data_IF_059736108368
#
_entry.id   IF_059736108368
#
_cell.length_a   1.000
_cell.length_b   1.000
_cell.length_c   1.000
_cell.angle_alpha   90.00
_cell.angle_beta   90.00
_cell.angle_gamma   90.00
#
_symmetry.space_group_name_H-M   'P 1'
#
loop_
_entity.id
_entity.type
_entity.pdbx_description
1 polymer ?
#
# COMPACT_ATOMS: atom_id res chain seq x y z
N UNK A 1 11.86 -0.87 9.55
CA UNK A 1 12.46 0.31 8.47
C UNK A 1 11.66 0.21 7.23
N UNK A 2 11.38 0.54 6.16
CA UNK A 2 10.33 0.66 4.84
C UNK A 2 11.35 0.65 3.67
N UNK A 3 11.92 0.14 2.90
CA UNK A 3 12.75 0.14 2.07
C UNK A 3 11.89 0.49 0.49
N UNK A 4 11.62 1.68 0.20
CA UNK A 4 11.06 2.36 -1.05
C UNK A 4 11.63 1.91 -2.04
N UNK A 5 11.07 1.44 -3.16
CA UNK A 5 9.36 1.00 -2.95
C UNK A 5 9.21 -0.44 -4.31
N UNK A 6 7.90 -0.82 -4.04
CA UNK A 6 7.97 -2.07 -5.00
C UNK A 6 6.38 -1.28 -6.07
N UNK A 7 6.60 -1.22 -7.46
CA UNK A 7 5.91 -0.62 -8.34
C UNK A 7 5.16 -1.47 -8.86
N UNK A 8 3.63 -1.05 -8.38
CA UNK A 8 2.93 -1.79 -9.26
C UNK A 8 2.56 -1.64 -10.45
N UNK A 9 2.48 -2.56 -11.34
CA UNK A 9 1.87 -2.65 -13.15
C UNK A 9 0.92 -3.40 -13.05
N UNK A 10 0.08 -2.89 -14.36
CA UNK A 10 -1.52 -2.37 -14.74
C UNK A 10 -1.93 -4.06 -14.46
N UNK A 11 -0.74 -5.17 -14.78
CA UNK A 11 -1.30 -6.61 -14.41
C UNK A 11 -0.79 -7.17 -13.29
N UNK A 12 -1.07 -6.25 -11.95
CA UNK A 12 -0.78 -6.09 -10.69
C UNK A 12 0.50 -7.56 -9.96
N UNK A 13 1.31 -7.49 -11.37
CA UNK A 13 3.06 -7.40 -11.05
C UNK A 13 3.32 -6.49 -9.95
N UNK A 14 4.51 -7.03 -9.39
CA UNK A 14 5.24 -5.94 -8.70
C UNK A 14 6.70 -5.91 -8.79
N UNK A 15 7.44 -4.43 -9.55
CA UNK A 15 8.39 -4.36 -9.38
C UNK A 15 9.62 -4.33 -8.40
N UNK A 16 10.41 -5.12 -8.11
CA UNK A 16 11.15 -4.91 -6.66
C UNK A 16 12.11 -4.03 -6.95
N UNK A 17 12.44 -3.27 -5.80
CA UNK A 17 13.38 -2.44 -5.49
C UNK A 17 14.41 -3.24 -5.36
N UNK A 18 16.00 -2.89 -5.77
CA UNK A 18 17.26 -3.85 -4.78
C UNK A 18 16.98 -3.85 -3.60
N UNK A 19 16.71 -4.65 -2.52
CA UNK A 19 16.40 -3.89 -0.81
C UNK A 19 17.04 -5.46 -0.43
N UNK A 20 17.80 -5.89 -0.69
CA UNK A 20 18.27 -7.52 -0.46
C UNK A 20 19.40 -7.27 1.27
N UNK A 21 20.09 -5.84 0.57
CA UNK A 21 21.24 -5.80 1.60
C UNK A 21 20.86 -4.84 2.96
N UNK A 22 19.88 -4.27 2.66
CA UNK A 22 19.26 -3.66 3.77
C UNK A 22 18.11 -4.32 4.39
N UNK A 23 17.34 -5.37 3.66
CA UNK A 23 16.47 -6.61 4.82
C UNK A 23 17.70 -7.18 5.68
N UNK A 24 18.71 -7.34 4.71
CA UNK A 24 19.79 -8.27 5.52
C UNK A 24 20.46 -7.80 7.00
N UNK A 25 20.66 -6.27 6.72
CA UNK A 25 21.18 -5.32 7.65
C UNK A 25 19.92 -5.55 8.65
N UNK A 26 18.39 -4.99 8.59
CA UNK A 26 17.41 -4.70 9.34
C UNK A 26 17.55 -6.20 10.19
N UNK A 27 16.91 -7.67 9.91
CA UNK A 27 17.38 -8.54 10.06
C UNK A 27 18.22 -8.64 11.65
N UNK A 28 19.84 -8.36 11.28
CA UNK A 28 20.87 -8.64 12.21
C UNK A 28 20.69 -7.55 13.55
N UNK A 29 20.35 -6.62 12.99
CA UNK A 29 19.55 -5.33 14.30
C UNK A 29 18.47 -5.31 14.52
N UNK A 30 17.82 -6.42 14.51
CA UNK A 30 16.36 -6.86 15.40
C UNK A 30 15.23 -5.62 14.94
N UNK A 31 15.68 -5.24 13.96
CA UNK A 31 14.53 -4.65 13.00
C UNK A 31 13.58 -4.98 12.02
N UNK A 32 12.25 -4.79 12.37
CA UNK A 32 11.13 -4.82 11.18
C UNK A 32 11.47 -4.38 9.84
N UNK A 33 11.90 -5.32 8.81
CA UNK A 33 11.30 -4.51 7.50
C UNK A 33 9.67 -4.48 7.34
N UNK A 34 9.35 -3.38 6.86
CA UNK A 34 8.19 -3.25 6.29
C UNK A 34 7.60 -3.33 4.35
N UNK A 35 8.07 -4.26 3.65
CA UNK A 35 7.60 -4.25 2.58
C UNK A 35 6.67 -2.95 2.08
N UNK A 36 7.18 -1.83 0.92
CA UNK A 36 6.22 -0.38 0.88
C UNK A 36 5.77 -1.20 -0.58
N UNK A 37 4.72 -1.38 -1.14
CA UNK A 37 3.89 -1.36 -2.19
C UNK A 37 3.05 0.23 -3.06
N UNK A 38 3.76 0.89 -3.83
CA UNK A 38 2.88 1.86 -4.84
C UNK A 38 2.19 1.58 -5.96
N UNK A 39 1.33 3.15 -6.40
CA UNK A 39 0.96 2.51 -7.68
C UNK A 39 1.97 4.06 -8.31
N UNK A 40 3.41 4.10 -8.70
CA UNK A 40 4.24 4.75 -9.05
C UNK A 40 4.19 4.03 -9.97
N UNK A 41 4.06 4.68 -11.53
CA UNK A 41 4.23 3.97 -12.51
C UNK A 41 5.27 5.01 -13.38
N UNK A 42 5.69 4.33 -14.30
CA UNK A 42 6.86 5.93 -14.99
C UNK A 42 7.20 7.07 -14.21
N UNK A 43 6.51 7.98 -14.73
CA UNK A 43 7.27 9.46 -14.18
C UNK A 43 5.75 9.59 -12.82
N UNK A 44 5.17 8.92 -12.44
CA UNK A 44 3.85 9.33 -11.23
C UNK A 44 2.60 8.48 -11.04
N UNK A 45 1.85 8.72 -9.91
CA UNK A 45 1.36 7.91 -9.44
C UNK A 45 0.01 7.42 -10.77
N UNK A 46 -0.18 5.98 -10.86
CA UNK A 46 -1.35 6.08 -11.83
C UNK A 46 -2.80 5.46 -11.17
N UNK A 47 -3.46 6.51 -11.40
CA UNK A 47 -4.92 6.22 -11.08
C UNK A 47 -5.32 4.83 -11.93
N UNK A 48 -5.25 4.98 -12.90
CA UNK A 48 -5.59 4.21 -13.85
C UNK A 48 -5.45 2.61 -13.63
N UNK A 49 -4.18 2.01 -13.38
CA UNK A 49 -3.55 1.12 -12.97
C UNK A 49 -4.48 0.45 -12.11
N UNK A 50 -4.53 1.00 -10.94
CA UNK A 50 -5.09 1.06 -9.76
C UNK A 50 -6.55 0.61 -9.91
N UNK A 51 -7.53 1.29 -10.90
CA UNK A 51 -8.87 1.08 -10.97
C UNK A 51 -9.38 -0.18 -11.80
N UNK A 52 -8.37 -0.40 -12.66
CA UNK A 52 -7.90 -1.63 -13.45
C UNK A 52 -7.85 -2.92 -12.62
N UNK A 53 -7.25 -2.84 -11.11
CA UNK A 53 -6.86 -3.97 -10.77
C UNK A 53 -7.78 -4.22 -9.55
N UNK A 54 -8.33 -2.77 -8.79
CA UNK A 54 -9.72 -2.56 -8.21
C UNK A 54 -11.11 -3.18 -8.68
N UNK A 55 -10.73 -3.32 -10.40
CA UNK A 55 -12.36 -3.35 -11.06
C UNK A 55 -12.46 -5.53 -11.50
N UNK A 56 -11.28 -5.50 -11.25
CA UNK A 56 -10.79 -7.36 -11.76
C UNK A 56 -10.49 -8.21 -10.47
N UNK A 57 -11.78 -9.08 -9.55
CA UNK A 57 -11.23 -9.77 -9.09
C UNK A 57 -10.36 -10.93 -8.94
N UNK A 58 -9.55 -11.07 -10.12
CA UNK A 58 -8.38 -11.90 -10.91
C UNK A 58 -7.40 -11.07 -10.22
N UNK A 59 -7.08 -9.77 -11.18
CA UNK A 59 -6.03 -8.74 -10.87
C UNK A 59 -5.51 -8.80 -9.26
N UNK A 60 -6.54 -8.20 -8.69
CA UNK A 60 -6.48 -8.42 -7.11
C UNK A 60 -6.16 -9.71 -6.12
N UNK A 61 -6.50 -10.73 -6.82
CA UNK A 61 -6.49 -11.94 -6.42
C UNK A 61 -4.58 -11.98 -6.27
N UNK A 62 -4.26 -11.74 -8.30
CA UNK A 62 -2.91 -11.95 -8.08
C UNK A 62 -1.91 -10.79 -7.16
N UNK A 63 -2.47 -9.66 -7.41
CA UNK A 63 -1.48 -8.88 -6.19
C UNK A 63 -1.56 -9.42 -4.75
N UNK A 64 -2.40 -9.72 -4.16
CA UNK A 64 -2.31 -10.43 -2.93
C UNK A 64 -1.61 -11.37 -2.92
N UNK A 65 -1.48 -12.82 -3.79
CA UNK A 65 -0.31 -13.58 -3.93
C UNK A 65 0.71 -13.21 -4.34
N UNK A 66 1.15 -12.04 -4.96
CA UNK A 66 2.33 -11.23 -5.45
C UNK A 66 2.93 -10.54 -3.78
N UNK A 67 2.33 -10.00 -3.07
CA UNK A 67 2.31 -9.52 -2.50
C UNK A 67 2.98 -10.43 -1.04
N UNK A 68 2.41 -11.51 -0.69
CA UNK A 68 2.26 -12.40 -0.03
C UNK A 68 3.17 -13.20 -0.35
N UNK A 69 3.50 -13.61 -1.61
CA UNK A 69 5.24 -13.99 -2.04
C UNK A 69 6.37 -13.41 -1.84
N UNK A 70 6.84 -11.95 -1.88
CA UNK A 70 7.65 -11.47 -1.44
C UNK A 70 7.66 -11.22 0.04
N UNK A 71 6.68 -11.18 0.50
CA UNK A 71 6.22 -11.17 2.43
C UNK A 71 7.47 -12.24 2.70
N UNK A 72 7.31 -13.53 2.51
CA UNK A 72 7.73 -14.85 2.82
C UNK A 72 9.00 -14.80 2.30
N UNK A 73 9.08 -14.64 0.41
CA UNK A 73 10.40 -14.56 0.19
C UNK A 73 11.61 -14.27 0.90
N UNK A 74 11.37 -13.07 1.49
CA UNK A 74 11.88 -11.40 1.79
C UNK A 74 12.10 -11.70 3.33
N UNK A 75 11.26 -12.68 4.32
CA UNK A 75 11.57 -11.99 5.58
C UNK A 75 10.80 -10.97 5.75
N UNK A 76 10.09 -10.29 5.39
CA UNK A 76 9.32 -9.00 5.84
C UNK A 76 8.50 -9.40 6.79
N UNK A 77 7.84 -8.28 8.03
CA UNK A 77 7.14 -8.25 8.94
C UNK A 77 6.01 -7.92 9.00
N UNK A 78 5.69 -7.26 7.06
CA UNK A 78 4.40 -6.59 6.82
C UNK A 78 4.57 -5.83 5.58
N UNK A 79 2.94 -5.53 5.43
CA UNK A 79 3.21 -4.27 4.20
C UNK A 79 2.97 -2.98 4.36
N UNK A 80 3.38 -2.11 4.07
CA UNK A 80 2.59 -0.56 3.65
C UNK A 80 2.03 -0.27 2.61
N UNK A 81 0.62 -0.07 2.17
CA UNK A 81 0.01 0.20 0.96
C UNK A 81 0.15 1.81 0.86
N UNK A 82 0.86 2.17 0.03
CA UNK A 82 1.46 3.65 0.09
C UNK A 82 1.26 3.80 -1.69
N UNK A 83 -0.56 3.65 -1.85
CA UNK A 83 -1.63 3.90 -2.44
C UNK A 83 -1.88 5.88 -2.59
N UNK A 84 -1.40 6.38 -3.86
CA UNK A 84 -1.96 7.88 -3.70
C UNK A 84 -2.66 7.96 -5.06
N UNK A 85 -3.57 9.27 -5.02
CA UNK A 85 -4.50 9.54 -6.57
C UNK A 85 -5.64 8.28 -6.46
N UNK A 86 -5.96 7.81 -5.71
CA UNK A 86 -7.47 6.97 -5.91
C UNK A 86 -8.07 7.77 -6.65
N UNK A 87 -9.00 7.21 -7.71
CA UNK A 87 -10.52 7.99 -7.80
C UNK A 87 -11.63 7.72 -6.86
N UNK A 88 -12.09 8.98 -6.98
CA UNK A 88 -13.02 9.02 -5.50
C UNK A 88 -14.00 8.34 -6.06
N UNK A 89 -14.58 7.85 -7.13
CA UNK A 89 -15.56 6.66 -7.47
C UNK A 89 -15.29 4.84 -6.77
N UNK A 90 -13.48 4.78 -6.84
CA UNK A 90 -12.91 3.81 -6.66
C UNK A 90 -12.84 3.85 -4.65
N UNK A 91 -13.10 4.83 -3.82
CA UNK A 91 -12.77 4.88 -2.57
C UNK A 91 -13.00 3.36 -2.00
N UNK A 92 -14.58 2.64 -1.90
CA UNK A 92 -15.05 1.66 -1.51
C UNK A 92 -14.76 0.66 -1.93
N UNK A 93 -13.86 0.64 -3.37
CA UNK A 93 -13.48 -0.78 -4.02
C UNK A 93 -12.12 -1.04 -3.25
N UNK A 94 -11.37 0.08 -3.34
CA UNK A 94 -9.59 0.16 -2.30
C UNK A 94 -9.70 -0.15 -1.25
N UNK A 95 -10.94 0.43 -0.69
CA UNK A 95 -11.83 -0.48 1.30
C UNK A 95 -11.76 -1.40 1.50
N UNK A 96 -12.33 -2.33 0.18
CA UNK A 96 -12.88 -3.83 -0.08
C UNK A 96 -11.51 -4.47 -0.45
N UNK A 97 -10.91 -3.86 -0.79
CA UNK A 97 -9.80 -4.55 -1.17
C UNK A 97 -8.41 -5.00 -0.19
N UNK A 98 -8.49 -3.41 0.47
CA UNK A 98 -7.68 -3.35 1.80
C UNK A 98 -8.33 -4.69 3.02
N UNK A 99 -9.96 -4.89 3.00
CA UNK A 99 -9.98 -5.84 3.77
C UNK A 99 -9.50 -7.40 3.51
N UNK A 100 -9.72 -7.61 1.89
CA UNK A 100 -9.17 -8.66 1.64
C UNK A 100 -7.92 -9.48 1.50
N UNK A 101 -7.23 -7.93 1.41
CA UNK A 101 -5.33 -8.28 1.84
C UNK A 101 -5.33 -8.12 3.32
N UNK A 102 -6.10 -7.77 3.43
CA UNK A 102 -5.56 -7.41 5.94
C UNK A 102 -6.55 -9.34 6.06
N UNK A 103 -7.33 -9.34 5.94
CA UNK A 103 -7.75 -11.05 6.12
C UNK A 103 -6.50 -11.98 5.14
N UNK A 104 -6.31 -12.01 4.33
CA UNK A 104 -5.51 -12.85 3.65
C UNK A 104 -4.03 -12.99 4.29
N UNK A 105 -3.52 -12.04 4.43
CA UNK A 105 -1.99 -11.47 5.29
C UNK A 105 -2.17 -11.65 6.85
N UNK A 106 -2.90 -11.35 7.22
CA UNK A 106 -3.14 -11.77 8.72
C UNK A 106 -3.24 -13.72 9.28
N UNK A 107 -3.52 -14.20 8.42
CA UNK A 107 -4.04 -15.45 8.36
C UNK A 107 -2.37 -16.61 8.06
N UNK A 108 -1.90 -15.62 7.74
CA UNK A 108 -0.18 -15.89 7.37
C UNK A 108 0.70 -14.93 8.44
N UNK A 109 0.09 -14.25 9.44
CA UNK A 109 0.82 -13.41 10.59
C UNK A 109 1.20 -12.53 10.16
N UNK A 110 1.07 -11.55 8.75
CA UNK A 110 2.05 -10.41 8.48
C UNK A 110 0.60 -8.98 9.01
N UNK A 111 1.61 -7.99 9.16
CA UNK A 111 0.71 -7.00 9.56
C UNK A 111 0.35 -6.09 7.90
N UNK A 112 -0.58 -5.47 8.33
CA UNK A 112 -0.97 -4.48 6.98
C UNK A 112 -0.65 -3.13 8.00
N UNK A 113 -0.28 -2.32 6.52
CA UNK A 113 -0.52 -0.69 7.25
C UNK A 113 -0.87 0.07 5.87
N UNK A 114 -1.40 1.19 6.03
CA UNK A 114 -1.67 2.29 4.62
C UNK A 114 -0.50 3.79 4.80
N UNK A 115 -0.31 4.24 3.87
CA UNK A 115 -0.21 5.55 4.25
C UNK A 115 -1.14 6.38 3.84
N UNK A 116 -1.38 7.52 4.26
CA UNK A 116 -2.18 8.63 4.17
C UNK A 116 -2.43 9.75 3.79
N UNK A 117 -3.06 10.37 2.98
CA UNK A 117 -2.33 11.99 3.15
C UNK A 117 -3.08 12.65 4.13
N UNK A 118 -2.79 13.85 4.66
CA UNK A 118 -2.97 14.43 5.45
C UNK A 118 -4.64 15.15 5.18
N UNK A 119 -5.86 15.31 5.49
CA UNK A 119 -6.71 15.76 5.59
C UNK A 119 -7.32 17.24 7.04
N UNK A 120 -7.80 17.79 6.45
CA UNK A 120 -8.62 19.00 7.36
C UNK A 120 -9.68 18.60 7.50
N UNK A 121 -10.70 17.99 7.12
CA UNK A 121 -11.65 17.21 7.36
C UNK A 121 -11.78 16.38 6.60
N UNK A 122 -13.01 15.29 6.91
CA UNK A 122 -13.55 14.08 6.65
C UNK A 122 -13.62 14.42 4.40
N UNK A 123 -14.58 15.09 4.42
CA UNK A 123 -14.86 15.55 3.17
C UNK A 123 -14.19 16.88 2.23
N UNK A 124 -12.74 16.30 3.05
CA UNK A 124 -11.92 17.34 1.92
C UNK A 124 -12.03 16.75 0.68
N UNK A 125 -12.29 17.82 -0.42
CA UNK A 125 -12.52 17.58 -1.76
C UNK A 125 -10.57 17.63 -2.48
N UNK A 126 -10.83 16.31 -3.75
CA UNK A 126 -9.34 16.39 -4.42
C UNK A 126 -8.87 15.07 -4.71
N UNK A 127 -8.56 14.41 -5.88
CA UNK A 127 -7.97 13.35 -6.03
C UNK A 127 -7.10 12.76 -4.94
N UNK A 128 -6.12 13.34 -4.12
CA UNK A 128 -5.60 13.00 -3.64
C UNK A 128 -6.02 12.66 -2.22
N UNK A 129 -7.41 12.90 -2.05
CA UNK A 129 -8.21 13.15 -0.63
C UNK A 129 -9.21 12.26 -0.59
N UNK A 130 -9.79 12.39 -1.53
CA UNK A 130 -11.63 11.91 -1.64
C UNK A 130 -11.61 10.17 -1.26
N UNK A 131 -10.86 9.50 -1.42
CA UNK A 131 -10.66 7.99 -1.68
C UNK A 131 -9.80 7.91 0.00
N UNK A 132 -9.19 8.43 0.51
CA UNK A 132 -8.77 8.27 1.72
C UNK A 132 -9.35 8.57 2.72
N UNK A 133 -10.09 7.09 3.20
CA UNK A 133 -11.33 6.82 4.36
C UNK A 133 -10.42 6.63 5.61
N UNK A 134 -10.51 7.56 6.14
CA UNK A 134 -9.89 6.90 7.41
C UNK A 134 -10.51 6.73 7.75
N UNK A 135 -11.57 6.44 8.47
CA UNK A 135 -12.69 5.70 9.33
C UNK A 135 -12.90 4.42 9.17
N UNK A 136 -12.85 4.03 7.45
CA UNK A 136 -12.75 2.81 7.39
C UNK A 136 -11.89 1.77 7.18
N UNK A 137 -10.74 2.64 6.98
CA UNK A 137 -8.82 1.78 6.57
C UNK A 137 -8.51 1.93 7.83
N UNK A 138 -8.79 3.11 8.98
CA UNK A 138 -8.32 2.70 10.36
C UNK A 138 -9.12 1.59 11.19
N UNK A 139 -10.18 0.84 10.69
CA UNK A 139 -10.46 -0.19 11.27
C UNK A 139 -10.20 -1.87 10.17
N UNK A 140 -9.54 -1.47 9.07
CA UNK A 140 -9.15 -2.62 8.35
C UNK A 140 -7.70 -3.23 8.44
N UNK A 141 -7.18 -1.85 8.81
CA UNK A 141 -5.37 -2.18 8.76
C UNK A 141 -4.96 -2.06 10.14
N UNK A 142 -3.78 -2.77 10.13
CA UNK A 142 -2.94 -2.57 11.81
C UNK A 142 -2.76 -1.46 12.03
N UNK A 143 -2.05 -1.00 11.50
CA UNK A 143 -1.40 1.26 11.22
C UNK A 143 -1.69 1.81 10.28
N UNK A 144 -1.81 3.24 10.22
CA UNK A 144 -1.93 4.12 9.07
C UNK A 144 -0.23 4.98 9.75
N UNK A 145 0.13 5.15 8.79
CA UNK A 145 1.42 6.43 8.55
C UNK A 145 0.10 7.74 7.79
N UNK A 146 0.42 8.59 8.62
CA UNK A 146 -0.62 9.95 8.39
C UNK A 146 1.12 10.59 7.50
N UNK A 147 1.09 11.26 6.26
CA UNK A 147 2.28 12.18 5.32
C UNK A 147 1.92 13.24 5.80
N UNK A 148 2.32 13.54 6.86
CA UNK A 148 2.44 14.97 7.53
C UNK A 148 3.80 15.37 7.27
N UNK A 149 4.47 15.47 6.68
CA UNK A 149 6.20 15.65 6.33
C UNK A 149 5.78 17.16 4.92
N UNK A 150 5.00 16.97 4.63
CA UNK A 150 5.00 18.09 3.43
C UNK A 150 4.73 19.11 3.99
N UNK A 151 5.00 20.19 5.16
CA UNK A 151 4.73 21.29 5.45
C UNK A 151 5.62 22.01 4.93
N UNK A 152 5.15 23.27 4.34
CA UNK A 152 6.12 24.05 3.51
C UNK A 152 5.89 24.21 2.00
N UNK A 153 5.75 23.66 1.43
CA UNK A 153 5.03 24.41 -0.04
C UNK A 153 4.10 25.27 0.25
N UNK A 154 4.80 26.44 -0.33
CA UNK A 154 4.00 27.86 -0.68
C UNK A 154 3.89 27.79 -2.42
#
# INVERSE_FOLDING_TARGET
ISPFSYKLTPTAELVSPDDSDLIFRAQRSAVMPIMVVTNIFDEGFSTETLSGILSSPELQDRLIGNILAELTGKNYYGVNMDIEYIAPEDRERYNAFLERLTERLHNEGFIVMTALAPKISADQPGLLYEAHDYAAQGRIVDYIILMTYEWGYT
#
